data_IF_369661351264
#
_entry.id   IF_369661351264
#
_cell.length_a   1.000
_cell.length_b   1.000
_cell.length_c   1.000
_cell.angle_alpha   90.00
_cell.angle_beta   90.00
_cell.angle_gamma   90.00
#
_symmetry.space_group_name_H-M   'P 1'
#
loop_
_entity.id
_entity.type
_entity.pdbx_description
1 polymer ?
#
# COMPACT_ATOMS: atom_id res chain seq x y z
N UNK A 1 -13.99 -17.63 0.33
CA UNK A 1 -15.04 -17.41 1.71
C UNK A 1 -15.05 -15.91 1.83
N UNK A 2 -16.12 -15.46 2.29
CA UNK A 2 -16.50 -14.15 2.61
C UNK A 2 -15.69 -13.31 3.84
N UNK A 3 -15.24 -12.13 3.52
CA UNK A 3 -14.52 -11.82 4.63
C UNK A 3 -15.40 -11.48 5.92
N UNK A 4 -14.59 -11.76 7.42
CA UNK A 4 -15.26 -11.06 8.48
C UNK A 4 -15.53 -9.53 8.66
N UNK A 5 -16.25 -9.18 9.31
CA UNK A 5 -17.04 -7.98 9.84
C UNK A 5 -15.63 -7.17 10.11
N UNK A 6 -14.70 -7.59 10.78
CA UNK A 6 -13.47 -7.17 11.54
C UNK A 6 -12.81 -6.77 10.28
N UNK A 7 -12.31 -7.66 9.32
CA UNK A 7 -11.61 -7.58 8.02
C UNK A 7 -12.24 -6.14 7.08
N UNK A 8 -13.29 -5.87 6.66
CA UNK A 8 -13.87 -5.03 6.38
C UNK A 8 -14.06 -3.74 7.08
N UNK A 9 -14.06 -3.82 8.15
CA UNK A 9 -13.90 -2.67 8.95
C UNK A 9 -12.05 -2.27 9.06
N UNK A 10 -11.77 -3.07 9.16
CA UNK A 10 -10.13 -2.94 9.16
C UNK A 10 -9.64 -1.87 7.39
N UNK A 11 -10.31 -2.62 6.23
CA UNK A 11 -9.87 -1.96 5.16
C UNK A 11 -10.27 -0.80 5.13
N UNK A 12 -11.74 -0.50 5.30
CA UNK A 12 -12.58 0.77 5.29
C UNK A 12 -11.69 2.06 6.35
N UNK A 13 -10.87 1.81 7.38
CA UNK A 13 -10.32 2.38 8.38
C UNK A 13 -8.80 2.95 7.35
N UNK A 14 -8.24 1.79 6.83
CA UNK A 14 -6.96 1.73 5.84
C UNK A 14 -7.55 2.89 4.90
N UNK A 15 -8.11 2.53 4.11
CA UNK A 15 -8.67 3.71 3.13
C UNK A 15 -9.05 4.63 2.96
N UNK A 16 -9.60 5.26 4.31
CA UNK A 16 -9.80 6.19 5.10
C UNK A 16 -8.65 6.93 5.39
N UNK A 17 -8.04 6.73 5.93
CA UNK A 17 -6.26 6.85 6.27
C UNK A 17 -5.20 7.25 5.31
N UNK A 18 -5.64 6.36 4.11
CA UNK A 18 -4.45 6.75 2.65
C UNK A 18 -5.29 7.72 2.35
N UNK A 19 -6.40 8.31 1.89
CA UNK A 19 -7.46 9.50 1.31
C UNK A 19 -6.41 10.36 2.12
N UNK A 20 -7.28 10.31 3.75
CA UNK A 20 -6.19 11.50 4.62
C UNK A 20 -5.13 12.01 4.62
N UNK A 21 -4.47 11.04 4.56
CA UNK A 21 -2.74 11.09 3.87
C UNK A 21 -2.09 11.92 2.79
N UNK A 22 -3.07 11.69 1.56
CA UNK A 22 -2.65 12.26 0.74
C UNK A 22 -3.43 13.56 0.25
N UNK A 23 -4.36 14.08 1.00
CA UNK A 23 -4.92 15.55 0.94
C UNK A 23 -4.02 16.14 1.85
N UNK A 24 -3.57 15.57 2.99
CA UNK A 24 -2.50 16.55 3.90
C UNK A 24 -1.06 16.38 3.12
N UNK A 25 -0.52 15.38 2.58
CA UNK A 25 0.66 15.50 1.81
C UNK A 25 0.30 16.79 0.30
N UNK A 26 -0.20 16.78 -0.07
CA UNK A 26 -0.64 17.27 -1.80
C UNK A 26 -1.63 17.91 -1.63
N UNK A 27 -2.01 18.93 -0.95
CA UNK A 27 -2.78 19.67 -0.67
C UNK A 27 -2.99 20.62 -2.37
N UNK A 28 -4.20 20.77 -2.47
CA UNK A 28 -4.83 21.20 -4.31
C UNK A 28 -4.63 20.39 -5.24
N UNK A 29 -3.61 19.28 -5.16
CA UNK A 29 -3.66 18.75 -6.18
C UNK A 29 -4.09 16.98 -6.27
N UNK A 30 -5.22 17.06 -5.60
CA UNK A 30 -6.26 15.77 -4.87
C UNK A 30 -7.56 16.35 -5.33
N UNK A 31 -7.74 15.67 -6.48
CA UNK A 31 -9.44 15.72 -6.86
C UNK A 31 -9.83 14.41 -7.22
N UNK A 32 -11.06 13.83 -6.65
CA UNK A 32 -11.37 12.43 -7.10
C UNK A 32 -11.65 11.43 -6.06
N UNK A 33 -11.80 10.23 -6.08
CA UNK A 33 -12.00 9.15 -5.28
C UNK A 33 -11.20 8.14 -4.83
N UNK A 34 -10.46 7.98 -3.97
CA UNK A 34 -9.80 6.79 -4.28
C UNK A 34 -10.12 5.59 -4.55
N UNK A 35 -9.86 4.86 -5.74
CA UNK A 35 -10.01 3.36 -6.35
C UNK A 35 -10.03 2.24 -5.92
N UNK A 36 -8.33 2.39 -6.10
CA UNK A 36 -7.58 1.54 -6.25
C UNK A 36 -5.93 1.87 -4.80
N UNK A 37 -6.02 1.10 -4.63
CA UNK A 37 -4.65 1.26 -3.95
C UNK A 37 -4.24 -0.60 -3.39
N UNK A 38 -2.33 -0.28 -3.19
CA UNK A 38 -1.59 -1.04 -2.63
C UNK A 38 -1.04 -1.18 -1.80
N UNK A 39 -0.66 -1.40 -0.61
CA UNK A 39 0.26 -1.09 0.45
C UNK A 39 1.26 -2.56 0.41
N UNK A 40 2.58 -1.51 0.10
CA UNK A 40 3.58 -2.80 0.30
C UNK A 40 4.55 -1.85 1.81
N UNK A 41 4.53 -3.13 2.67
CA UNK A 41 5.05 -2.92 3.91
C UNK A 41 6.18 -3.53 4.51
N UNK A 42 7.09 -3.98 4.76
CA UNK A 42 8.23 -4.66 5.25
C UNK A 42 7.91 -4.32 7.00
N UNK A 43 8.33 -5.29 7.57
CA UNK A 43 8.47 -5.73 9.25
C UNK A 43 9.76 -6.16 9.82
N UNK A 44 10.36 -5.92 10.84
CA UNK A 44 11.34 -6.78 11.71
C UNK A 44 10.74 -6.51 13.08
N UNK A 45 11.51 -8.10 13.24
CA UNK A 45 11.07 -8.19 14.54
C UNK A 45 11.99 -9.49 15.32
N UNK A 46 12.24 -9.72 16.26
CA UNK A 46 13.35 -10.51 16.86
C UNK A 46 12.43 -11.48 17.13
N UNK A 47 12.75 -13.01 16.74
CA UNK A 47 12.06 -14.22 17.50
C UNK A 47 12.84 -14.66 18.85
N UNK A 48 12.12 -16.08 19.07
CA UNK A 48 12.42 -16.44 20.52
C UNK A 48 13.96 -17.28 20.96
N UNK A 49 14.67 -17.13 19.76
CA UNK A 49 16.11 -17.73 19.18
C UNK A 49 16.95 -16.62 18.97
N UNK A 50 16.71 -14.98 19.30
CA UNK A 50 17.04 -14.29 18.68
C UNK A 50 17.80 -13.54 17.72
N UNK A 51 16.83 -14.95 16.90
CA UNK A 51 17.25 -14.17 14.82
C UNK A 51 16.26 -13.09 14.49
N UNK A 52 16.76 -12.42 13.76
CA UNK A 52 16.26 -11.12 13.04
C UNK A 52 15.38 -11.58 12.23
N UNK A 53 13.91 -11.44 11.97
CA UNK A 53 13.29 -12.09 10.97
C UNK A 53 12.67 -10.77 9.87
N UNK A 54 13.00 -10.40 9.05
CA UNK A 54 12.23 -9.59 7.77
C UNK A 54 11.21 -10.35 7.23
N UNK A 55 10.18 -9.43 7.53
CA UNK A 55 8.62 -10.01 6.72
C UNK A 55 8.38 -8.95 5.19
N UNK A 56 8.02 -9.00 4.31
CA UNK A 56 7.54 -8.09 3.43
C UNK A 56 5.61 -8.62 2.98
N UNK A 57 5.36 -7.38 3.52
CA UNK A 57 3.82 -7.73 3.31
C UNK A 57 3.26 -6.59 2.27
N UNK A 58 2.08 -7.50 1.15
CA UNK A 58 1.30 -6.67 0.24
C UNK A 58 -0.26 -7.02 0.65
N UNK A 59 -0.72 -5.59 0.73
CA UNK A 59 -2.61 -5.69 1.30
C UNK A 59 -3.01 -4.95 0.06
N UNK A 60 -3.39 -5.55 -1.19
CA UNK A 60 -4.53 -4.86 -1.84
C UNK A 60 -5.64 -4.18 -1.25
N UNK A 61 -6.25 -3.04 -1.98
CA UNK A 61 -7.18 -2.81 -1.44
C UNK A 61 -8.72 -4.23 -1.24
N UNK A 62 -9.37 -4.67 0.24
CA UNK A 62 -10.30 -5.48 0.22
C UNK A 62 -9.96 -6.81 -0.02
N UNK A 63 -8.34 -6.98 -0.24
CA UNK A 63 -8.02 -8.26 -0.72
C UNK A 63 -8.78 -8.66 -2.48
N UNK A 64 -9.61 -7.79 -2.92
CA UNK A 64 -10.48 -8.09 -4.28
C UNK A 64 -9.64 -7.73 -5.85
N UNK A 65 -8.52 -6.91 -5.42
CA UNK A 65 -7.51 -5.81 -6.59
C UNK A 65 -7.32 -7.72 -7.59
N UNK A 66 -7.41 -7.51 -8.99
CA UNK A 66 -6.97 -8.80 -9.88
C UNK A 66 -5.77 -8.24 -9.58
N UNK A 67 -4.52 -9.11 -9.77
CA UNK A 67 -3.14 -9.48 -9.70
C UNK A 67 -2.95 -8.80 -10.92
N UNK A 68 -3.45 -8.40 -12.11
CA UNK A 68 -2.88 -7.61 -13.25
C UNK A 68 -3.07 -6.23 -12.51
N UNK A 69 -4.24 -5.71 -11.38
CA UNK A 69 -4.39 -4.07 -11.72
C UNK A 69 -2.91 -4.13 -10.28
N UNK A 70 -2.84 -5.04 -9.35
CA UNK A 70 -1.58 -5.25 -8.72
C UNK A 70 -0.39 -4.73 -8.81
N UNK A 71 -0.30 -5.91 -9.72
CA UNK A 71 1.03 -5.43 -10.71
C UNK A 71 1.25 -4.74 -11.23
N UNK A 72 0.44 -3.78 -11.95
CA UNK A 72 0.22 -2.42 -12.73
C UNK A 72 0.40 -1.34 -12.20
N UNK A 73 0.05 -1.39 -10.82
CA UNK A 73 -0.09 -0.51 -9.84
C UNK A 73 2.12 -0.39 -9.25
N UNK A 74 2.19 -1.76 -8.98
CA UNK A 74 4.09 -1.94 -8.14
C UNK A 74 4.40 -1.51 -9.66
N UNK A 75 4.60 -1.19 -10.63
CA UNK A 75 5.23 -1.46 -12.04
C UNK A 75 5.47 0.29 -12.29
N UNK A 76 4.57 0.80 -12.06
CA UNK A 76 4.25 2.20 -12.27
C UNK A 76 4.49 2.98 -11.37
N UNK A 77 4.92 2.36 -9.64
CA UNK A 77 5.42 2.91 -9.01
C UNK A 77 6.93 2.92 -8.72
N UNK A 78 7.83 1.56 -9.63
CA UNK A 78 9.39 1.40 -10.05
C UNK A 78 9.84 1.86 -10.81
N UNK A 79 8.68 2.32 -11.89
CA UNK A 79 9.16 3.34 -13.00
C UNK A 79 9.27 4.51 -12.46
N UNK A 80 8.16 4.84 -12.04
CA UNK A 80 8.24 6.65 -11.52
C UNK A 80 9.82 6.53 -10.13
N UNK A 81 10.12 5.44 -9.32
CA UNK A 81 11.00 5.54 -8.22
C UNK A 81 12.69 5.86 -9.09
N UNK A 82 12.86 4.90 -10.20
CA UNK A 82 13.96 4.43 -11.07
C UNK A 82 13.87 5.96 -11.77
N UNK A 83 13.00 6.55 -11.98
CA UNK A 83 12.96 7.90 -12.99
C UNK A 83 13.84 9.13 -12.48
N UNK A 84 13.35 9.16 -10.65
CA UNK A 84 13.46 9.79 -9.73
C UNK A 84 14.86 9.82 -9.60
N UNK A 85 15.13 8.52 -9.04
CA UNK A 85 16.73 7.73 -8.98
C UNK A 85 17.76 8.41 -9.67
N UNK A 86 16.94 8.19 -11.53
CA UNK A 86 18.17 8.61 -12.48
C UNK A 86 18.19 10.16 -12.80
N UNK A 87 17.16 10.77 -12.03
CA UNK A 87 17.58 12.40 -12.04
C UNK A 87 17.75 13.56 -11.16
N UNK A 88 18.23 12.77 -9.86
CA UNK A 88 18.86 12.75 -8.82
C UNK A 88 20.55 12.87 -8.93
N UNK A 89 20.92 12.05 -10.09
CA UNK A 89 22.29 11.64 -9.96
C UNK A 89 22.88 12.83 -10.85
#
# INVERSE_FOLDING_TARGET
>A
MPRTAEQTAADDALTEAIDRHHRACYPGDIEGVLTKYVVVAQRQWWDDDGEQITAHLMSPREGSLPLSDVLGLIEFAATRIRRDISEDD
#
